data_IF_018592980696
#
_entry.id   IF_018592980696
#
_cell.length_a   1.000
_cell.length_b   1.000
_cell.length_c   1.000
_cell.angle_alpha   90.00
_cell.angle_beta   90.00
_cell.angle_gamma   90.00
#
_symmetry.space_group_name_H-M   'P 1'
#
loop_
_entity.id
_entity.type
_entity.pdbx_description
1 polymer ?
#
# COMPACT_ATOMS: atom_id res chain seq x y z
N UNK A 1 -5.83 9.18 -9.61
CA UNK A 1 -5.98 8.85 -11.08
C UNK A 1 -5.76 7.03 -10.67
N UNK A 2 -6.34 6.13 -11.16
CA UNK A 2 -6.14 4.91 -10.92
C UNK A 2 -5.33 4.23 -12.08
N UNK A 3 -4.58 3.24 -11.20
CA UNK A 3 -3.63 2.83 -12.46
C UNK A 3 -3.71 1.16 -11.69
N UNK A 4 -3.67 0.19 -12.69
CA UNK A 4 -3.57 -1.25 -12.37
C UNK A 4 -1.99 -1.59 -13.23
N UNK A 5 -1.07 -2.36 -12.52
CA UNK A 5 -0.28 -2.92 -12.91
C UNK A 5 -0.22 -4.62 -12.13
N UNK A 6 0.53 -5.38 -13.44
CA UNK A 6 0.73 -6.60 -12.87
C UNK A 6 2.01 -7.37 -12.92
N UNK A 7 2.82 -7.32 -11.68
CA UNK A 7 4.14 -8.26 -11.93
C UNK A 7 3.86 -9.62 -12.72
N UNK A 8 5.42 -9.46 -13.39
CA UNK A 8 5.73 -11.07 -13.71
C UNK A 8 5.26 -12.03 -13.41
N UNK A 9 5.11 -12.20 -11.47
CA UNK A 9 4.40 -13.57 -10.93
C UNK A 9 3.09 -13.44 -11.32
N UNK A 10 2.32 -12.25 -11.71
CA UNK A 10 1.02 -12.47 -12.46
C UNK A 10 0.16 -11.71 -11.23
N UNK A 11 0.71 -10.68 -10.13
CA UNK A 11 0.48 -10.46 -9.16
C UNK A 11 -0.15 -9.14 -9.01
N UNK A 12 -1.19 -8.73 -8.50
CA UNK A 12 -2.05 -7.33 -9.08
C UNK A 12 -1.51 -6.54 -8.33
N UNK A 13 -1.42 -5.23 -8.27
CA UNK A 13 -1.25 -4.04 -7.94
C UNK A 13 -2.41 -2.95 -8.36
N UNK A 14 -3.27 -2.33 -8.11
CA UNK A 14 -4.24 -1.27 -7.85
C UNK A 14 -3.72 0.00 -7.27
N UNK A 15 -3.20 0.74 -7.85
CA UNK A 15 -2.93 2.20 -7.16
C UNK A 15 -3.77 3.20 -7.43
N UNK A 16 -3.80 4.38 -6.94
CA UNK A 16 -4.15 5.48 -6.77
C UNK A 16 -3.77 6.61 -6.62
N UNK A 17 -4.05 7.64 -7.21
CA UNK A 17 -2.71 8.81 -7.14
C UNK A 17 -3.54 10.13 -7.26
N UNK A 18 -3.38 10.70 -5.87
CA UNK A 18 -4.95 11.99 -5.47
C UNK A 18 -3.90 12.59 -5.24
N UNK A 19 -4.15 13.99 -5.46
CA UNK A 19 -3.07 15.49 -5.08
C UNK A 19 -1.83 14.72 -4.21
N UNK A 20 -0.71 14.20 -5.14
CA UNK A 20 1.06 13.73 -4.38
C UNK A 20 0.29 12.77 -3.93
N UNK A 21 -0.89 11.91 -3.40
CA UNK A 21 -0.96 10.63 -2.59
C UNK A 21 -0.80 9.33 -3.51
N UNK A 22 0.36 8.52 -2.85
CA UNK A 22 -0.19 7.60 -3.99
C UNK A 22 -0.46 6.28 -2.81
N UNK A 23 -1.40 5.35 -3.25
CA UNK A 23 -2.08 4.50 -1.99
C UNK A 23 -2.18 3.24 -3.07
N UNK A 24 -2.36 2.08 -2.19
CA UNK A 24 -1.95 1.11 -3.07
C UNK A 24 -3.45 0.25 -2.20
N UNK A 25 -4.00 -0.30 -3.29
CA UNK A 25 -5.08 -1.74 -3.13
C UNK A 25 -4.14 -2.49 -2.35
N UNK A 26 -3.86 -2.76 -0.72
CA UNK A 26 -3.12 -3.96 -0.79
C UNK A 26 -4.06 -5.19 -0.37
N UNK A 27 -5.28 -4.89 -0.36
CA UNK A 27 -6.24 -6.62 -0.15
C UNK A 27 -5.98 -7.07 -1.93
N UNK A 28 -5.85 -6.48 -3.63
CA UNK A 28 -5.60 -6.90 -4.49
C UNK A 28 -3.92 -7.60 -4.43
N UNK A 29 -3.28 -7.31 -3.94
CA UNK A 29 -2.24 -8.06 -3.73
C UNK A 29 -2.46 -8.93 -2.92
N UNK A 30 -2.60 -9.25 -2.03
CA UNK A 30 -2.66 -10.02 -0.54
C UNK A 30 -4.01 -11.50 -1.39
N UNK A 31 -4.83 -11.36 -2.94
CA UNK A 31 -5.64 -11.99 -3.37
C UNK A 31 -4.62 -12.86 -3.69
N UNK A 32 -3.31 -12.98 -4.49
CA UNK A 32 -2.15 -13.65 -4.34
C UNK A 32 -1.24 -14.48 -3.36
N UNK A 33 -1.54 -13.84 -1.82
CA UNK A 33 -0.87 -14.51 -0.58
C UNK A 33 -1.24 -15.58 0.00
N UNK A 34 -0.36 -15.90 1.23
CA UNK A 34 -1.10 -17.28 1.83
C UNK A 34 -2.00 -16.46 2.82
N UNK A 35 -3.05 -16.79 3.57
CA UNK A 35 -3.95 -16.41 4.18
C UNK A 35 -3.17 -16.11 5.50
N UNK A 36 -2.08 -16.65 6.10
CA UNK A 36 -1.36 -15.76 7.24
C UNK A 36 -0.68 -14.21 6.75
N UNK A 37 -0.82 -13.95 5.56
CA UNK A 37 -0.09 -12.99 4.63
C UNK A 37 -0.71 -12.10 4.47
N UNK A 38 -2.55 -12.01 4.58
CA UNK A 38 -3.24 -10.22 4.68
C UNK A 38 -2.65 -9.35 5.67
N UNK A 39 -3.45 -8.37 5.29
CA UNK A 39 -3.01 -7.44 5.31
C UNK A 39 -3.94 -7.04 6.81
N UNK A 40 -5.05 -7.54 7.09
CA UNK A 40 -5.56 -7.54 8.34
C UNK A 40 -4.95 -8.35 9.49
N UNK A 41 -4.14 -9.30 9.01
CA UNK A 41 -3.23 -9.97 9.70
C UNK A 41 -2.07 -9.17 10.36
N UNK A 42 -1.58 -8.53 9.45
CA UNK A 42 -0.43 -7.72 9.55
C UNK A 42 -1.02 -6.27 10.93
N UNK A 43 -2.06 -5.50 10.78
CA UNK A 43 -2.33 -4.64 11.37
C UNK A 43 -2.84 -4.73 12.69
N UNK A 44 -3.02 -6.33 13.03
CA UNK A 44 -3.50 -6.67 14.19
C UNK A 44 -1.78 -7.00 14.83
N UNK A 45 -0.67 -6.69 14.11
CA UNK A 45 0.59 -7.13 14.91
C UNK A 45 0.51 -6.01 16.19
N UNK A 46 0.85 -6.59 17.54
CA UNK A 46 1.60 -5.13 18.42
C UNK A 46 2.78 -3.94 17.66
N UNK A 47 3.31 -4.50 16.53
CA UNK A 47 4.77 -3.27 16.26
C UNK A 47 3.98 -2.47 15.23
N UNK A 48 2.34 -2.66 14.87
CA UNK A 48 1.94 -1.92 13.83
C UNK A 48 1.93 -0.52 14.06
N UNK A 49 0.62 -0.45 15.36
CA UNK A 49 0.34 0.66 15.91
C UNK A 49 1.23 2.05 16.25
N UNK A 50 2.35 1.23 16.75
CA UNK A 50 3.95 2.36 17.19
C UNK A 50 4.26 2.87 15.28
N UNK A 51 4.50 1.76 14.47
CA UNK A 51 4.79 2.38 13.08
C UNK A 51 4.17 3.62 13.12
N UNK A 52 2.66 3.31 12.54
CA UNK A 52 1.83 4.27 11.99
C UNK A 52 2.21 5.36 12.98
N UNK A 53 1.77 5.47 14.40
CA UNK A 53 2.25 6.95 14.98
C UNK A 53 3.37 7.34 14.70
N UNK A 54 4.88 6.58 14.18
CA UNK A 54 5.64 7.30 13.93
C UNK A 54 5.58 7.75 13.03
N UNK A 55 5.14 7.20 12.12
CA UNK A 55 5.22 7.28 10.25
C UNK A 55 4.37 8.84 10.05
N UNK A 56 3.05 8.81 11.00
CA UNK A 56 2.45 9.88 11.21
C UNK A 56 3.08 11.27 11.54
N UNK A 57 3.88 11.17 12.59
CA UNK A 57 4.44 12.16 13.01
C UNK A 57 6.11 12.62 12.34
N UNK A 58 6.33 11.71 11.52
CA UNK A 58 7.50 12.40 10.42
C UNK A 58 6.94 13.34 9.37
N UNK A 59 5.48 12.53 9.14
CA UNK A 59 5.18 13.15 7.68
C UNK A 59 4.29 14.41 7.77
N UNK A 60 3.66 14.42 9.33
CA UNK A 60 3.20 15.43 9.84
C UNK A 60 1.57 15.39 9.53
N UNK A 61 1.41 14.00 9.42
CA UNK A 61 -0.39 13.15 8.86
C UNK A 61 -0.89 13.01 10.06
N UNK A 62 -2.04 12.53 9.79
CA UNK A 62 -3.06 11.70 10.80
C UNK A 62 -2.40 10.37 9.93
N UNK A 63 -2.91 9.42 11.11
CA UNK A 63 -3.35 7.81 10.77
C UNK A 63 -3.97 7.44 9.81
N UNK A 64 -5.43 7.97 9.62
CA UNK A 64 -6.69 8.17 8.76
C UNK A 64 -5.77 8.42 7.08
N UNK A 65 -4.75 9.20 6.92
CA UNK A 65 -4.11 9.75 5.92
C UNK A 65 -3.01 8.81 5.04
N UNK A 66 -2.74 7.82 6.33
CA UNK A 66 -1.86 6.48 6.07
C UNK A 66 -2.18 5.15 5.66
N UNK A 67 -3.47 4.78 6.64
CA UNK A 67 -4.42 3.69 6.34
C UNK A 67 -6.03 4.12 5.86
N UNK A 68 -6.49 3.77 4.67
CA UNK A 68 -7.79 4.04 4.46
C UNK A 68 -8.81 2.86 4.57
N UNK A 69 -9.59 3.02 4.84
CA UNK A 69 -10.55 1.26 5.11
C UNK A 69 -11.88 1.94 3.87
N UNK A 70 -11.94 1.27 2.66
CA UNK A 70 -12.84 1.93 2.15
C UNK A 70 -14.19 0.53 2.31
N UNK A 71 -15.18 0.59 2.76
CA UNK A 71 -16.44 -0.06 2.63
C UNK A 71 -17.28 -0.31 1.71
N UNK A 72 -17.28 -1.25 1.32
CA UNK A 72 -18.20 -1.74 -0.14
C UNK A 72 -19.85 -1.83 -0.05
N UNK A 73 -20.58 -1.90 -0.90
CA UNK A 73 -21.64 -1.92 -0.60
C UNK A 73 -22.45 -3.51 -0.55
N UNK A 74 -21.25 -4.67 -0.58
CA UNK A 74 -21.14 -5.70 -0.61
C UNK A 74 -21.19 -6.27 0.95
N UNK A 75 -20.45 -5.48 1.55
CA UNK A 75 -20.05 -5.67 2.94
C UNK A 75 -18.34 -5.82 2.99
N UNK A 76 -17.44 -5.99 1.81
CA UNK A 76 -16.17 -5.92 1.85
C UNK A 76 -15.70 -5.13 2.21
N UNK A 77 -14.40 -5.25 2.91
CA UNK A 77 -13.56 -3.94 3.11
C UNK A 77 -12.07 -3.99 2.44
N UNK A 78 -11.81 -3.12 1.57
CA UNK A 78 -10.66 -2.72 1.11
C UNK A 78 -9.79 -2.12 1.66
N UNK A 79 -8.29 -2.06 1.78
CA UNK A 79 -7.53 -1.38 2.80
C UNK A 79 -6.70 -0.65 1.90
N UNK A 80 -6.46 0.67 1.86
CA UNK A 80 -6.04 1.48 1.03
C UNK A 80 -4.87 1.84 1.64
N UNK A 81 -3.41 1.26 1.70
CA UNK A 81 -2.04 1.65 2.41
C UNK A 81 -1.54 2.75 1.29
N UNK A 82 -0.75 4.44 2.43
CA UNK A 82 -0.01 4.88 1.56
C UNK A 82 1.48 4.12 1.21
N UNK A 83 1.83 4.83 -0.03
CA UNK A 83 3.16 4.10 -0.55
C UNK A 83 3.86 3.87 0.35
N UNK A 84 4.67 4.34 1.37
CA UNK A 84 5.57 3.97 2.56
C UNK A 84 5.59 2.93 3.48
N UNK A 85 3.89 3.24 4.16
CA UNK A 85 3.12 2.04 4.48
C UNK A 85 3.34 0.93 3.95
N UNK A 86 2.38 0.66 2.68
CA UNK A 86 2.36 -0.50 1.91
C UNK A 86 3.80 -1.00 1.23
N UNK A 87 4.67 -0.38 1.07
CA UNK A 87 6.25 -0.59 1.01
C UNK A 87 6.55 -1.57 2.42
N UNK A 88 6.04 -1.19 3.70
CA UNK A 88 6.29 -2.01 4.91
C UNK A 88 5.22 -3.34 5.11
N UNK A 89 4.39 -3.26 4.73
CA UNK A 89 3.24 -4.38 4.66
C UNK A 89 4.06 -5.26 3.77
N UNK A 90 4.23 -4.73 2.46
CA UNK A 90 4.43 -5.71 1.22
C UNK A 90 5.83 -6.46 1.88
N UNK A 91 7.03 -5.58 2.51
CA UNK A 91 8.02 -5.89 2.49
C UNK A 91 8.34 -7.65 4.22
N UNK A 92 7.09 -7.13 5.16
CA UNK A 92 6.49 -8.00 6.11
C UNK A 92 5.88 -9.54 5.27
N UNK A 93 4.90 -8.86 4.16
CA UNK A 93 4.67 -10.43 3.52
C UNK A 93 5.45 -10.77 2.65
N UNK A 94 5.76 -10.35 1.74
CA UNK A 94 7.12 -11.03 0.59
C UNK A 94 7.64 -9.98 -0.16
N UNK A 95 9.25 -10.15 0.02
CA UNK A 95 10.44 -9.05 -0.17
C UNK A 95 10.18 -8.49 -1.33
N UNK A 96 10.14 -9.71 -2.26
CA UNK A 96 9.98 -9.35 -3.73
C UNK A 96 9.27 -8.51 -4.15
N UNK A 97 8.16 -8.42 -3.90
CA UNK A 97 6.77 -7.64 -4.02
C UNK A 97 7.04 -6.14 -3.37
N UNK A 98 7.39 -6.42 -2.50
CA UNK A 98 8.31 -4.67 -1.80
C UNK A 98 9.16 -4.06 -2.60
N UNK A 99 10.27 -4.73 -3.68
CA UNK A 99 10.96 -4.64 -4.47
C UNK A 99 10.35 -4.43 -5.66
N UNK A 100 9.68 -5.01 -6.21
CA UNK A 100 8.97 -4.48 -7.34
C UNK A 100 8.16 -3.43 -7.51
N UNK A 101 7.43 -3.05 -6.47
CA UNK A 101 6.52 -2.18 -6.25
C UNK A 101 7.34 -0.56 -6.05
N UNK A 102 8.38 -0.93 -5.46
CA UNK A 102 9.47 0.49 -5.58
C UNK A 102 10.20 1.14 -6.54
N UNK A 103 10.28 -0.24 -7.54
CA UNK A 103 10.73 -0.32 -9.04
C UNK A 103 9.70 0.24 -9.60
N UNK A 104 8.32 0.59 -9.52
CA UNK A 104 6.94 0.91 -10.21
C UNK A 104 6.66 2.44 -10.00
N UNK A 105 7.14 2.58 -8.19
CA UNK A 105 7.06 3.64 -7.81
C UNK A 105 8.51 4.84 -8.63
N UNK A 106 9.22 4.29 -8.39
CA UNK A 106 10.31 4.63 -9.59
C UNK A 106 10.46 5.78 -10.57
N UNK A 107 9.82 4.47 -11.54
CA UNK A 107 9.54 4.17 -13.03
C UNK A 107 8.16 5.61 -13.04
N UNK A 108 7.63 5.77 -12.02
CA UNK A 108 6.51 6.54 -12.23
C UNK A 108 6.69 8.24 -11.91
N UNK A 109 7.93 8.33 -11.16
CA UNK A 109 8.65 9.69 -10.75
C UNK A 109 9.54 9.90 -12.01
N UNK A 110 10.17 9.05 -12.47
CA UNK A 110 11.28 9.35 -13.37
C UNK A 110 10.35 9.72 -14.97
N UNK A 111 8.91 9.34 -15.26
CA UNK A 111 8.05 9.43 -16.19
C UNK A 111 7.54 10.55 -16.25
N UNK A 112 7.60 11.65 -15.08
CA UNK A 112 6.74 12.66 -14.29
C UNK A 112 5.75 12.44 -14.20
N UNK A 113 5.04 11.21 -14.01
CA UNK A 113 3.72 11.06 -13.37
C UNK A 113 3.38 11.13 -12.54
N UNK A 114 4.47 11.55 -10.91
CA UNK A 114 4.19 11.64 -9.69
C UNK A 114 5.05 12.44 -9.22
N UNK A 115 4.93 13.81 -8.88
CA UNK A 115 5.98 14.18 -8.10
C UNK A 115 6.43 13.79 -7.12
N UNK A 116 7.90 14.41 -6.32
CA UNK A 116 8.19 14.20 -4.94
C UNK A 116 8.45 15.32 -4.18
N UNK A 117 7.79 16.41 -4.61
CA UNK A 117 7.55 17.57 -3.73
C UNK A 117 6.40 17.56 -2.47
#
# INVERSE_FOLDING_TARGET
MKYEFIADSGVRFEMDIEANKLMLDVAKVAESLRKDKQPQVWMNKRSVPGFLDLACKQMGCKADKLVHEVRKVDGTVELWLEAFVAMEYLRWADDRLATWFAGKINELISDGTISCE
#
